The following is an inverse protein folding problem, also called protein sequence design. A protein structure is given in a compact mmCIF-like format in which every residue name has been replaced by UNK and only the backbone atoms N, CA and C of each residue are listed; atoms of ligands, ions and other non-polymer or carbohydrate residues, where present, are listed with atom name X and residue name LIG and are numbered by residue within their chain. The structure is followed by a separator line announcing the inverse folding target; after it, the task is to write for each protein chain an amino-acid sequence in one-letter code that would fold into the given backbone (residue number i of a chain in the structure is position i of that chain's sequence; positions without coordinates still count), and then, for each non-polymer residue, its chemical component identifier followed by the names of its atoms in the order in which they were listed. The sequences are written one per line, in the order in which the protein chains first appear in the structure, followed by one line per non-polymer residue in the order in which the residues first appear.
data_IF_424254602069
#
_entry.id   IF_424254602069
#
_cell.length_a   1.000
_cell.length_b   1.000
_cell.length_c   1.000
_cell.angle_alpha   90.00
_cell.angle_beta   90.00
_cell.angle_gamma   90.00
#
_symmetry.space_group_name_H-M   'P 1'
#
loop_
_entity.id
_entity.type
_entity.pdbx_description
1 polymer ?
#
# COMPACT_ATOMS: atom_id res chain seq x y z
N UNK A 1 4.30 -5.66 20.28
CA UNK A 1 5.49 -4.95 19.74
C UNK A 1 5.14 -4.27 18.42
N UNK A 2 5.77 -3.41 18.04
CA UNK A 2 6.00 -2.74 16.51
C UNK A 2 6.93 -3.64 15.47
N UNK A 3 6.68 -4.34 14.37
CA UNK A 3 7.98 -4.80 13.61
C UNK A 3 9.14 -3.98 13.17
N UNK A 4 10.19 -4.28 13.41
CA UNK A 4 11.23 -3.47 13.13
C UNK A 4 11.26 -3.54 11.17
N UNK A 5 10.63 -2.46 10.31
CA UNK A 5 10.36 -2.44 9.18
C UNK A 5 10.58 -1.57 8.37
N UNK A 6 11.63 -1.35 7.10
CA UNK A 6 11.82 0.11 6.52
C UNK A 6 10.50 0.58 6.34
N UNK A 7 10.89 2.61 6.31
CA UNK A 7 10.15 3.73 6.45
C UNK A 7 9.34 3.23 5.01
N UNK A 8 8.94 3.02 3.93
CA UNK A 8 8.32 2.54 2.94
C UNK A 8 7.95 1.03 3.30
N UNK A 9 7.72 0.27 4.19
CA UNK A 9 6.89 -0.99 4.31
C UNK A 9 5.64 -0.40 4.70
N UNK A 10 4.57 -0.55 3.46
CA UNK A 10 3.12 -1.18 3.94
C UNK A 10 2.69 -1.76 5.39
N UNK A 11 3.75 -2.65 6.08
CA UNK A 11 3.03 -2.66 7.00
C UNK A 11 3.79 -2.59 8.13
N UNK A 12 4.61 -1.66 8.16
CA UNK A 12 5.78 -0.68 9.33
C UNK A 12 4.70 -0.61 10.17
N UNK A 13 3.31 0.14 9.89
CA UNK A 13 2.55 0.26 11.44
C UNK A 13 1.68 -0.96 12.37
N UNK A 14 1.96 -2.24 11.64
CA UNK A 14 1.07 -2.62 11.85
C UNK A 14 1.98 -3.63 12.91
N UNK A 15 1.10 -4.45 13.99
CA UNK A 15 1.62 -4.72 15.20
C UNK A 15 2.32 -5.99 14.88
N UNK A 16 3.19 -6.67 15.72
CA UNK A 16 3.77 -8.28 15.72
C UNK A 16 2.88 -8.45 16.53
N UNK A 17 2.93 -9.80 15.94
CA UNK A 17 1.89 -10.87 17.39
C UNK A 17 2.79 -12.11 17.27
N UNK A 18 2.29 -12.69 17.80
CA UNK A 18 2.81 -14.16 18.42
C UNK A 18 1.94 -15.43 18.95
N UNK A 19 2.08 -16.78 17.61
CA UNK A 19 1.18 -17.69 18.13
C UNK A 19 2.41 -18.86 18.81
N UNK A 20 1.89 -19.54 19.64
CA UNK A 20 2.36 -20.83 19.95
C UNK A 20 2.17 -21.84 18.79
N UNK A 21 2.81 -22.93 17.69
CA UNK A 21 2.31 -23.63 17.55
C UNK A 21 1.99 -24.92 17.92
N UNK A 22 1.41 -26.08 17.40
CA UNK A 22 1.06 -27.76 18.13
C UNK A 22 2.50 -28.05 18.42
N UNK A 23 3.57 -28.01 18.25
CA UNK A 23 4.43 -28.38 17.84
C UNK A 23 5.47 -27.83 19.26
N UNK A 24 5.01 -26.55 20.07
CA UNK A 24 5.20 -25.66 21.13
C UNK A 24 6.12 -24.30 20.64
N UNK A 25 6.70 -24.45 19.38
CA UNK A 25 7.21 -23.32 18.61
C UNK A 25 6.44 -22.08 19.16
N UNK A 26 7.27 -20.70 19.14
CA UNK A 26 6.50 -19.45 19.08
C UNK A 26 6.79 -19.03 17.48
N UNK A 27 6.05 -18.63 16.79
CA UNK A 27 6.19 -18.10 16.10
C UNK A 27 5.50 -16.79 15.65
N UNK A 28 6.41 -15.52 15.52
CA UNK A 28 6.17 -14.50 14.90
C UNK A 28 5.23 -14.16 13.57
N UNK A 29 4.53 -12.72 13.34
CA UNK A 29 3.15 -12.91 12.73
C UNK A 29 3.28 -11.35 12.52
N UNK A 30 2.61 -10.47 11.53
CA UNK A 30 2.12 -9.64 11.58
C UNK A 30 0.54 -9.33 11.99
N UNK A 31 -0.05 -8.43 12.16
CA UNK A 31 -1.55 -8.54 12.20
C UNK A 31 -1.86 -8.42 10.85
N UNK A 32 -3.49 -8.59 10.80
CA UNK A 32 -4.23 -7.59 10.10
C UNK A 32 -3.82 -6.21 9.36
N UNK A 33 -3.64 -6.03 8.23
CA UNK A 33 -4.28 -4.54 7.91
C UNK A 33 -5.24 -4.34 7.43
N UNK A 34 -6.13 -2.94 7.86
CA UNK A 34 -7.16 -2.59 7.06
C UNK A 34 -7.08 -1.62 6.39
N UNK A 35 -7.52 -1.69 4.87
CA UNK A 35 -7.11 -0.54 4.24
C UNK A 35 -8.26 0.48 4.56
N UNK A 36 -8.31 1.57 4.63
CA UNK A 36 -8.52 2.89 4.91
C UNK A 36 -9.79 3.14 3.70
N UNK A 37 -11.00 3.44 3.86
CA UNK A 37 -11.83 3.51 2.65
C UNK A 37 -11.43 4.41 2.19
N UNK A 38 -12.06 4.43 0.72
CA UNK A 38 -11.80 5.47 -0.16
C UNK A 38 -11.97 6.88 -0.25
N UNK A 39 -12.72 7.46 0.82
CA UNK A 39 -12.88 8.67 0.79
C UNK A 39 -11.73 9.47 1.76
N UNK A 40 -10.78 8.52 2.29
CA UNK A 40 -9.60 8.67 3.30
C UNK A 40 -8.81 9.63 2.42
N UNK A 41 -8.34 9.44 1.17
CA UNK A 41 -7.52 9.27 0.16
C UNK A 41 -7.88 11.02 -0.30
N UNK A 42 -6.60 11.86 -0.29
CA UNK A 42 -6.71 13.06 -0.81
C UNK A 42 -5.84 12.73 -2.04
N UNK A 43 -6.10 12.63 -3.08
CA UNK A 43 -5.76 13.26 -4.33
C UNK A 43 -4.48 14.47 -4.36
N UNK A 44 -3.41 13.85 -4.59
CA UNK A 44 -2.06 15.07 -4.65
C UNK A 44 -1.98 15.18 -6.61
N UNK A 45 -1.85 13.92 -7.20
CA UNK A 45 -1.96 14.02 -8.48
C UNK A 45 -2.48 12.98 -9.42
N UNK A 46 -2.96 12.51 -10.65
CA UNK A 46 -3.68 11.65 -11.25
C UNK A 46 -2.79 11.36 -12.37
N UNK A 47 -2.96 9.74 -12.32
CA UNK A 47 -2.10 8.66 -13.40
C UNK A 47 -3.07 8.70 -14.60
N UNK A 48 -3.15 8.27 -15.69
CA UNK A 48 -3.88 8.00 -16.74
C UNK A 48 -2.78 6.43 -17.36
N UNK A 49 -3.52 5.45 -17.04
CA UNK A 49 -2.93 3.97 -17.45
C UNK A 49 -2.50 4.43 -18.71
N UNK A 50 -1.62 4.12 -19.01
CA UNK A 50 -1.22 3.76 -20.63
C UNK A 50 -0.48 1.84 -20.49
N UNK A 51 -0.48 1.46 -21.76
CA UNK A 51 0.00 -0.03 -22.58
C UNK A 51 1.45 0.14 -21.98
N UNK A 52 1.89 -1.05 -21.28
CA UNK A 52 3.24 -1.21 -20.46
C UNK A 52 3.20 -0.48 -19.15
N UNK A 53 2.52 0.15 -18.49
CA UNK A 53 2.66 0.63 -16.87
C UNK A 53 2.62 -0.51 -16.38
N UNK A 54 3.58 -0.45 -14.86
CA UNK A 54 3.83 -1.15 -14.26
C UNK A 54 3.72 -0.10 -12.71
N UNK A 55 2.97 -0.49 -11.74
CA UNK A 55 2.54 0.15 -10.53
C UNK A 55 3.60 0.59 -9.73
N UNK A 56 4.80 -0.52 -9.55
CA UNK A 56 6.05 0.29 -9.12
C UNK A 56 6.35 1.20 -9.89
N UNK A 57 6.67 1.66 -11.39
CA UNK A 57 7.37 2.59 -11.92
C UNK A 57 6.27 3.64 -11.81
N UNK A 58 5.38 3.82 -11.84
CA UNK A 58 4.15 4.88 -11.62
C UNK A 58 4.43 5.18 -10.24
N UNK A 59 4.72 4.77 -9.30
CA UNK A 59 5.21 4.85 -8.27
C UNK A 59 6.42 5.73 -7.60
N UNK A 60 7.21 4.96 -8.96
CA UNK A 60 8.86 5.77 -8.84
C UNK A 60 8.52 7.38 -9.40
N UNK A 61 7.73 7.01 -10.00
CA UNK A 61 7.42 8.20 -10.88
C UNK A 61 6.58 9.59 -9.88
N UNK A 62 5.99 8.91 -9.45
CA UNK A 62 5.23 9.95 -8.35
C UNK A 62 6.10 10.12 -6.51
N UNK A 63 6.50 9.11 -6.33
CA UNK A 63 6.85 9.39 -4.87
C UNK A 63 9.08 9.41 -5.08
N UNK A 64 9.16 8.89 -5.97
CA UNK A 64 10.95 8.85 -6.35
C UNK A 64 10.97 6.46 -5.47
N UNK A 65 10.04 6.64 -4.71
CA UNK A 65 10.19 5.05 -4.62
C UNK A 65 9.48 4.03 -5.20
N UNK A 66 9.39 2.96 -5.77
CA UNK A 66 8.82 2.03 -6.56
C UNK A 66 8.44 0.95 -5.49
N UNK A 67 8.37 1.12 -3.81
CA UNK A 67 8.48 0.60 -3.10
C UNK A 67 6.87 0.65 -2.14
N UNK A 68 6.66 2.18 -2.53
CA UNK A 68 5.59 2.47 -2.18
C UNK A 68 4.16 2.23 -2.86
N UNK A 69 4.42 2.29 -3.94
CA UNK A 69 3.54 1.54 -5.09
C UNK A 69 1.84 1.17 -4.38
N UNK A 70 1.95 0.32 -2.96
CA UNK A 70 0.55 0.34 -2.16
C UNK A 70 -0.10 1.37 -2.10
N UNK A 71 0.91 2.79 -1.60
CA UNK A 71 -0.27 3.61 -1.42
C UNK A 71 -1.47 4.00 -2.59
N UNK A 72 -0.90 3.80 -3.68
CA UNK A 72 -1.76 3.86 -5.09
C UNK A 72 -2.70 2.80 -5.13
N UNK A 73 -2.60 1.57 -4.83
CA UNK A 73 -3.09 0.29 -4.98
C UNK A 73 -3.89 0.48 -3.95
N UNK A 74 -3.97 0.87 -2.86
CA UNK A 74 -5.32 0.84 -1.73
C UNK A 74 -5.88 2.42 -1.87
N UNK A 75 -5.02 3.83 -2.38
CA UNK A 75 -6.84 4.29 -2.83
C UNK A 75 -7.22 4.02 -4.16
N UNK A 76 -7.02 3.35 -4.86
CA UNK A 76 -7.66 2.62 -5.94
C UNK A 76 -8.83 1.74 -5.43
N UNK A 77 -8.28 0.74 -4.03
CA UNK A 77 -9.73 0.04 -3.69
C UNK A 77 -9.56 -1.40 -4.44
N UNK A 78 -8.40 -1.39 -4.77
CA UNK A 78 -7.22 -2.91 -5.26
C UNK A 78 -6.69 -3.87 -4.30
N UNK A 79 -7.02 -4.83 -4.10
CA UNK A 79 -5.76 -6.05 -3.55
C UNK A 79 -5.41 -6.65 -4.31
N UNK A 80 -5.03 -6.53 -5.20
CA UNK A 80 -3.89 -6.84 -6.37
C UNK A 80 -3.21 -6.07 -7.00
N UNK A 81 -2.21 -5.46 -6.53
CA UNK A 81 -1.26 -4.69 -7.64
C UNK A 81 -1.30 -4.70 -9.20
N UNK A 82 -0.71 -5.97 -9.24
CA UNK A 82 -1.21 -6.48 -10.79
C UNK A 82 -3.01 -5.47 -11.69
N UNK A 83 -3.35 -5.43 -10.84
CA UNK A 83 -4.61 -4.48 -11.44
C UNK A 83 -5.09 -3.52 -11.58
N UNK A 84 -4.20 -2.45 -10.88
CA UNK A 84 -4.19 -1.59 -10.49
C UNK A 84 -3.51 -0.84 -12.03
N UNK A 85 -2.93 -1.03 -12.52
CA UNK A 85 -2.68 -0.51 -14.02
C UNK A 85 -3.22 -1.03 -15.26
N UNK A 86 -4.70 -1.48 -14.70
CA UNK A 86 -5.62 -1.46 -16.31
C UNK A 86 -6.93 -1.74 -15.77
N UNK A 87 -7.63 -1.61 -16.88
CA UNK A 87 -7.62 -1.23 -18.22
C UNK A 87 -6.85 -0.11 -18.52
N UNK A 88 -5.86 -0.10 -19.68
CA UNK A 88 -5.23 1.32 -20.33
C UNK A 88 -6.39 1.78 -20.52
N UNK A 89 -6.21 3.17 -19.91
CA UNK A 89 -6.66 4.38 -19.85
C UNK A 89 -7.51 4.48 -18.26
N UNK A 90 -7.63 3.56 -17.44
CA UNK A 90 -7.59 4.16 -16.34
C UNK A 90 -6.99 4.91 -15.67
N UNK A 91 -7.36 5.90 -14.46
CA UNK A 91 -7.07 6.70 -13.65
C UNK A 91 -6.94 6.39 -12.18
N UNK A 92 -5.25 6.87 -12.09
CA UNK A 92 -4.76 6.18 -10.53
C UNK A 92 -5.01 7.65 -9.90
N UNK A 93 -5.84 7.85 -8.57
CA UNK A 93 -5.28 8.66 -7.69
C UNK A 93 -3.90 8.23 -7.40
N UNK A 94 -3.00 9.48 -7.15
CA UNK A 94 -1.69 9.76 -6.96
C UNK A 94 -2.32 9.96 -4.80
N UNK A 95 -2.14 9.47 -4.25
CA UNK A 95 -2.74 10.10 -2.55
C UNK A 95 -2.04 10.93 -2.21
N UNK A 96 -2.29 11.61 -2.04
CA UNK A 96 -1.00 12.48 -0.24
C UNK A 96 -1.06 11.06 0.52
N UNK A 97 0.52 10.99 0.93
CA UNK A 97 0.45 9.66 2.51
C UNK A 97 -0.65 9.94 3.60
N UNK A 98 -1.43 9.05 4.13
CA UNK A 98 -2.19 9.41 4.59
C UNK A 98 -2.33 9.39 6.12
N UNK A 99 -0.96 8.95 6.36
CA UNK A 99 -0.53 9.92 7.59
C UNK A 99 -0.65 11.38 7.58
N UNK A 100 0.03 11.94 6.14
CA UNK A 100 -0.14 13.53 6.66
C UNK A 100 -0.96 14.22 6.34
N UNK A 101 -2.45 13.30 6.30
CA UNK A 101 -3.75 13.69 5.90
C UNK A 101 -4.45 13.59 7.02
N UNK A 102 -4.64 12.93 8.37
CA UNK A 102 -4.43 12.97 9.13
C UNK A 102 -6.03 12.25 9.45
N UNK A 103 -6.71 11.47 8.40
CA UNK A 103 -7.66 10.55 8.16
C UNK A 103 -7.25 9.04 7.99
N UNK A 104 -6.37 8.69 8.71
CA UNK A 104 -6.23 7.47 8.92
C UNK A 104 -5.34 7.23 10.39
#
# INVERSE_FOLDING_TARGET
MMAELPLNSRYRYVAERRTTLPSGDEVAFLGRRVIPDLDKYTPLDRHRVVEGDRIDQVSTGAYGDPLLYWRIVDAAGESDPFAACRPVGRTLIIPLPIEVTGNG
#
